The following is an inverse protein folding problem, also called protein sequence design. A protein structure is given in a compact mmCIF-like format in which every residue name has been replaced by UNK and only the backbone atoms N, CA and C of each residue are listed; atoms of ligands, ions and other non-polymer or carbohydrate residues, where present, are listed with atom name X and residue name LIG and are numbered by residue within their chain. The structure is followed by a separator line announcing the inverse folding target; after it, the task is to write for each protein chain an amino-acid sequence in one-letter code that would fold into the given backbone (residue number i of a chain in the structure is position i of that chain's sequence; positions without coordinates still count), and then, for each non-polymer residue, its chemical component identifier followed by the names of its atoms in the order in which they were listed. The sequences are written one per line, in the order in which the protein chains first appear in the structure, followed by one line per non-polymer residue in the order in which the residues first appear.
data_IF_831757561432
#
_entry.id   IF_831757561432
#
_cell.length_a   1.000
_cell.length_b   1.000
_cell.length_c   1.000
_cell.angle_alpha   90.00
_cell.angle_beta   90.00
_cell.angle_gamma   90.00
#
_symmetry.space_group_name_H-M   'P 1'
#
loop_
_entity.id
_entity.type
_entity.pdbx_description
1 polymer ?
#
# COMPACT_ATOMS: atom_id res chain seq x y z
N UNK A 1 2.37 6.10 46.03
CA UNK A 1 3.32 7.01 46.23
C UNK A 1 4.27 7.82 45.21
N UNK A 2 4.03 6.99 44.19
CA UNK A 2 5.52 7.30 42.95
C UNK A 2 5.08 8.22 41.85
N UNK A 3 4.04 8.39 41.28
CA UNK A 3 3.20 8.85 39.65
C UNK A 3 3.22 10.34 40.32
N UNK A 4 2.85 10.73 41.37
CA UNK A 4 2.58 12.16 41.75
C UNK A 4 3.98 12.71 41.75
N UNK A 5 5.19 12.52 41.96
CA UNK A 5 6.59 12.26 42.48
C UNK A 5 7.18 12.44 41.14
N UNK A 6 6.94 11.57 39.82
CA UNK A 6 7.73 11.30 38.37
C UNK A 6 6.69 12.85 38.10
N UNK A 7 5.68 12.80 37.58
CA UNK A 7 4.73 13.94 37.14
C UNK A 7 5.60 15.02 37.50
N UNK A 8 5.54 15.58 38.82
CA UNK A 8 6.43 16.58 39.37
C UNK A 8 8.02 16.65 38.66
N UNK A 9 9.06 15.69 38.81
CA UNK A 9 9.94 15.87 38.18
C UNK A 9 10.11 15.71 37.00
N UNK A 10 9.25 15.35 36.27
CA UNK A 10 8.91 15.40 34.68
C UNK A 10 8.52 16.90 34.49
N UNK A 11 7.67 17.92 35.20
CA UNK A 11 7.63 18.81 35.23
C UNK A 11 8.56 20.17 34.88
N UNK A 12 9.84 19.56 35.43
CA UNK A 12 11.08 20.24 35.93
C UNK A 12 12.22 19.92 34.97
N UNK A 13 12.06 19.30 34.04
CA UNK A 13 12.56 19.17 33.00
C UNK A 13 12.29 20.06 31.98
N UNK A 14 12.52 21.21 31.65
CA UNK A 14 12.66 21.95 30.50
C UNK A 14 13.26 21.88 29.13
N UNK A 15 14.37 21.13 29.55
CA UNK A 15 15.13 20.17 28.50
C UNK A 15 14.17 19.17 27.38
N UNK A 16 13.12 18.68 27.62
CA UNK A 16 12.62 18.00 26.58
C UNK A 16 11.59 18.85 25.77
N UNK A 17 10.90 20.42 27.01
CA UNK A 17 10.54 21.28 25.50
C UNK A 17 11.67 21.69 24.95
N UNK A 18 12.41 21.84 24.76
CA UNK A 18 13.69 22.66 24.11
C UNK A 18 14.15 21.76 22.99
N UNK A 19 13.88 20.51 23.13
CA UNK A 19 14.73 19.72 21.85
C UNK A 19 14.14 19.64 20.72
N UNK A 20 12.85 20.00 20.78
CA UNK A 20 12.18 19.90 19.12
C UNK A 20 11.36 21.86 19.22
N UNK A 21 11.69 22.15 18.22
CA UNK A 21 11.07 23.39 17.99
C UNK A 21 10.10 22.75 17.04
N UNK A 22 8.85 23.40 17.25
CA UNK A 22 7.62 23.02 16.33
C UNK A 22 7.02 23.68 15.43
N UNK A 23 7.38 23.73 14.65
CA UNK A 23 7.28 24.67 12.93
C UNK A 23 5.75 24.63 12.77
N UNK A 24 5.19 25.18 12.85
CA UNK A 24 3.57 26.04 12.93
C UNK A 24 3.26 26.69 11.29
N UNK A 25 2.43 25.55 10.46
CA UNK A 25 1.96 26.42 9.22
C UNK A 25 0.68 26.69 9.39
N UNK A 26 0.10 28.35 9.24
CA UNK A 26 -1.27 28.56 9.99
C UNK A 26 -1.92 29.25 8.76
N UNK A 27 -3.04 29.04 8.81
CA UNK A 27 -3.91 29.89 7.79
C UNK A 27 -3.88 31.72 8.14
N UNK A 28 -4.29 32.19 6.82
CA UNK A 28 -4.80 33.56 6.37
C UNK A 28 -5.13 34.12 8.16
N UNK A 29 -6.27 33.25 8.77
CA UNK A 29 -6.68 33.94 9.80
C UNK A 29 -6.03 33.29 10.79
N UNK A 30 -4.63 32.86 10.76
CA UNK A 30 -3.95 32.39 11.80
C UNK A 30 -4.04 31.39 12.95
N UNK A 31 -4.55 30.36 12.15
CA UNK A 31 -5.14 28.86 12.71
C UNK A 31 -4.22 28.27 12.47
N UNK A 32 -3.52 27.15 13.25
CA UNK A 32 -2.74 26.24 13.18
C UNK A 32 -3.53 24.83 12.24
N UNK A 33 -2.84 25.06 10.78
CA UNK A 33 -2.96 24.21 10.22
C UNK A 33 -2.69 22.53 10.47
N UNK A 34 -0.94 22.84 10.21
CA UNK A 34 0.12 21.93 10.56
C UNK A 34 1.49 22.44 11.58
N UNK A 35 1.55 21.30 12.31
CA UNK A 35 2.51 21.15 13.01
C UNK A 35 3.98 20.26 12.76
N UNK A 36 4.89 20.52 12.51
CA UNK A 36 5.76 19.37 12.07
C UNK A 36 7.76 19.69 13.27
N UNK A 37 8.04 18.85 13.62
CA UNK A 37 9.36 19.07 14.32
C UNK A 37 10.26 18.82 13.20
N UNK A 38 11.44 19.10 13.23
CA UNK A 38 12.80 18.54 12.38
C UNK A 38 12.37 17.32 12.88
N UNK A 39 13.00 16.04 11.66
CA UNK A 39 13.20 14.95 11.62
C UNK A 39 14.11 14.12 12.37
N UNK A 40 13.66 12.86 13.25
CA UNK A 40 15.48 12.55 14.12
C UNK A 40 16.49 11.85 13.26
N UNK A 41 15.69 11.84 12.02
CA UNK A 41 16.92 10.90 10.90
C UNK A 41 16.96 11.94 9.83
N UNK A 42 17.78 12.81 8.72
CA UNK A 42 17.80 13.61 7.79
C UNK A 42 16.85 12.20 6.67
N UNK A 43 15.98 12.68 6.06
CA UNK A 43 15.09 11.72 5.47
C UNK A 43 15.87 11.03 4.27
N UNK A 44 15.84 9.69 3.35
CA UNK A 44 16.80 9.39 2.17
C UNK A 44 16.35 10.46 1.36
N UNK A 45 17.18 10.76 0.68
CA UNK A 45 17.60 11.58 -0.55
C UNK A 45 17.29 10.60 -1.99
N UNK A 46 17.45 9.27 -1.62
CA UNK A 46 17.80 8.70 -2.87
C UNK A 46 17.51 6.96 -1.81
N UNK A 47 17.20 6.13 -3.23
CA UNK A 47 18.14 4.51 -2.80
C UNK A 47 17.23 3.70 -2.01
N UNK A 48 15.61 4.41 -1.29
CA UNK A 48 15.46 3.56 -0.57
C UNK A 48 13.65 3.34 -0.70
N UNK A 49 13.04 2.78 -1.33
CA UNK A 49 11.59 2.52 -1.87
C UNK A 49 10.88 1.26 -1.04
N UNK A 50 9.71 1.44 -1.02
CA UNK A 50 9.57 -0.46 -0.31
C UNK A 50 9.76 -1.21 -1.48
N UNK A 51 9.18 -0.52 -2.96
CA UNK A 51 9.45 -1.24 -3.76
C UNK A 51 10.55 -2.30 -4.28
N UNK A 52 11.10 -2.27 -3.68
CA UNK A 52 13.19 -2.14 -3.62
C UNK A 52 13.27 -3.82 -3.06
N UNK A 53 12.65 -3.85 -1.64
CA UNK A 53 12.79 -4.74 -0.40
C UNK A 53 12.53 -5.80 -1.07
N UNK A 54 12.04 -6.58 -1.61
CA UNK A 54 12.01 -7.74 -2.25
C UNK A 54 12.79 -8.26 -3.23
N UNK A 55 13.81 -7.31 -3.86
CA UNK A 55 14.48 -7.71 -4.97
C UNK A 55 16.68 -7.42 -4.23
N UNK A 56 16.40 -6.61 -3.08
CA UNK A 56 17.30 -6.52 -2.08
C UNK A 56 17.62 -7.55 -1.24
N UNK A 57 16.54 -8.34 -1.08
CA UNK A 57 16.24 -9.26 0.14
C UNK A 57 16.77 -10.51 -0.94
N UNK A 58 16.54 -11.00 -2.10
CA UNK A 58 16.94 -11.84 -2.88
C UNK A 58 18.46 -11.89 -3.48
N UNK A 59 19.06 -10.70 -3.65
CA UNK A 59 20.21 -10.35 -3.58
C UNK A 59 20.95 -10.25 -2.73
N UNK A 60 21.05 -9.93 -1.48
CA UNK A 60 21.98 -10.58 -0.08
C UNK A 60 21.50 -12.00 0.18
N UNK A 61 20.03 -12.29 0.54
CA UNK A 61 19.70 -13.79 1.04
C UNK A 61 18.89 -14.60 0.27
N UNK A 62 19.15 -15.00 -0.88
CA UNK A 62 18.06 -15.31 -1.88
C UNK A 62 17.39 -16.54 -1.45
N UNK A 63 17.90 -17.60 -0.45
CA UNK A 63 17.11 -18.69 0.32
C UNK A 63 16.84 -18.63 1.31
N UNK A 64 16.88 -17.44 2.30
CA UNK A 64 16.32 -17.40 3.38
C UNK A 64 14.98 -17.29 3.27
N UNK A 65 14.37 -17.86 4.20
CA UNK A 65 12.95 -17.51 4.03
C UNK A 65 12.12 -16.25 4.52
N UNK A 66 11.42 -15.61 3.97
CA UNK A 66 11.30 -14.54 4.28
C UNK A 66 9.55 -14.27 4.84
N UNK A 67 8.57 -15.11 4.17
CA UNK A 67 7.40 -15.66 4.36
C UNK A 67 6.63 -17.14 4.84
N UNK A 68 6.22 -17.09 4.36
CA UNK A 68 5.15 -18.57 5.11
C UNK A 68 3.49 -18.32 3.94
N UNK A 69 3.22 -18.89 3.34
CA UNK A 69 1.83 -19.23 2.44
C UNK A 69 1.29 -20.58 2.64
N UNK A 70 -0.22 -21.05 3.23
CA UNK A 70 -0.91 -21.82 3.83
C UNK A 70 -1.55 -22.22 2.05
N UNK A 71 -0.68 -23.76 1.66
CA UNK A 71 -1.14 -24.58 0.50
C UNK A 71 -1.62 -25.84 0.86
N UNK A 72 -3.21 -25.67 0.61
CA UNK A 72 -3.96 -27.07 0.65
C UNK A 72 -3.94 -27.59 2.91
N UNK A 73 -3.59 -26.06 3.49
CA UNK A 73 -3.93 -26.77 4.72
C UNK A 73 -2.72 -26.44 5.23
N UNK A 74 -1.44 -26.63 4.67
CA UNK A 74 -0.05 -26.55 5.22
C UNK A 74 0.45 -25.19 4.94
N UNK A 75 1.38 -24.59 6.01
CA UNK A 75 2.45 -23.89 5.85
C UNK A 75 3.55 -24.04 5.25
N UNK A 76 3.92 -23.83 3.78
CA UNK A 76 5.26 -23.51 2.52
C UNK A 76 5.81 -22.47 3.32
N UNK A 77 7.28 -22.79 3.14
CA UNK A 77 7.74 -21.63 3.11
C UNK A 77 8.13 -20.47 1.64
N UNK A 78 8.21 -19.79 1.60
CA UNK A 78 8.47 -18.85 0.48
C UNK A 78 9.87 -17.94 0.90
N UNK A 79 10.96 -18.37 -0.22
CA UNK A 79 12.46 -17.71 0.17
C UNK A 79 12.41 -16.18 -0.74
N UNK A 80 13.42 -15.33 -0.68
CA UNK A 80 13.41 -14.22 -1.14
C UNK A 80 13.28 -14.91 -2.07
N UNK A 81 14.49 -15.09 -3.13
CA UNK A 81 14.46 -15.01 -4.36
C UNK A 81 12.99 -16.01 -5.06
N UNK A 82 12.14 -16.25 -4.19
CA UNK A 82 10.59 -16.73 -4.59
C UNK A 82 10.13 -15.84 -4.52
N UNK A 83 10.22 -14.87 -3.62
CA UNK A 83 9.08 -14.09 -3.55
C UNK A 83 8.99 -12.78 -4.57
N UNK A 84 10.41 -12.46 -4.78
CA UNK A 84 10.84 -11.32 -5.91
C UNK A 84 10.32 -11.38 -6.90
N UNK A 85 10.83 -13.32 -7.44
CA UNK A 85 10.00 -14.10 -8.63
C UNK A 85 8.23 -13.47 -8.79
N UNK A 86 7.86 -13.96 -7.92
CA UNK A 86 6.56 -13.78 -8.08
C UNK A 86 5.78 -12.25 -7.70
N UNK A 87 6.43 -11.21 -7.02
CA UNK A 87 6.32 -9.76 -7.13
C UNK A 87 6.28 -9.52 -8.67
N UNK A 88 7.76 -10.06 -9.46
CA UNK A 88 7.84 -8.80 -11.02
C UNK A 88 6.83 -9.86 -11.61
N UNK A 89 6.59 -11.23 -11.54
CA UNK A 89 5.56 -11.69 -12.28
C UNK A 89 3.84 -10.48 -12.28
N UNK A 90 3.81 -10.90 -11.01
CA UNK A 90 2.48 -9.93 -11.01
C UNK A 90 2.28 -8.63 -11.11
N UNK A 91 3.73 -7.86 -11.35
CA UNK A 91 3.86 -6.59 -11.17
C UNK A 91 3.42 -6.46 -12.87
N UNK A 92 4.73 -7.08 -13.54
CA UNK A 92 4.79 -7.28 -15.30
C UNK A 92 2.95 -7.54 -15.39
N UNK A 93 2.01 -8.41 -14.73
CA UNK A 93 0.78 -8.45 -15.06
C UNK A 93 -0.09 -7.07 -15.40
N UNK A 94 0.30 -6.63 -13.91
CA UNK A 94 -0.42 -5.28 -13.74
C UNK A 94 -0.02 -4.30 -14.59
N UNK A 95 1.06 -3.95 -15.08
CA UNK A 95 1.26 -3.19 -16.28
C UNK A 95 1.13 -3.13 -17.76
N UNK A 96 0.95 -5.04 -17.96
CA UNK A 96 0.30 -5.66 -18.75
C UNK A 96 -1.16 -5.57 -18.94
N UNK A 97 -1.69 -4.64 -17.46
CA UNK A 97 -3.55 -4.59 -17.40
C UNK A 97 -3.51 -3.13 -17.80
N UNK A 98 -2.66 -2.61 -17.72
CA UNK A 98 -2.53 -1.17 -18.42
C UNK A 98 -2.54 -0.11 -17.16
N UNK A 99 -1.56 -0.36 -15.98
CA UNK A 99 -1.29 0.17 -14.88
C UNK A 99 0.28 0.93 -15.20
N UNK A 100 -0.34 2.65 -15.43
CA UNK A 100 0.61 3.39 -15.69
C UNK A 100 0.79 3.51 -14.27
N UNK A 101 2.70 4.39 -14.69
CA UNK A 101 3.16 4.74 -13.45
C UNK A 101 1.93 6.00 -12.68
N UNK A 102 1.92 5.93 -11.59
CA UNK A 102 1.28 6.96 -10.49
C UNK A 102 -0.02 6.17 -10.36
N UNK A 103 -0.33 5.46 -11.53
CA UNK A 103 -1.90 4.74 -10.99
C UNK A 103 -2.28 4.02 -9.46
N UNK A 104 -3.55 3.60 -9.55
CA UNK A 104 -3.93 3.24 -8.26
C UNK A 104 -4.56 1.85 -8.43
N UNK A 105 -4.61 1.07 -7.29
CA UNK A 105 -4.85 -0.15 -7.37
C UNK A 105 -5.61 -0.53 -5.65
N UNK A 106 -6.58 -0.92 -6.26
CA UNK A 106 -7.64 -1.33 -4.67
C UNK A 106 -7.75 -2.66 -4.26
N UNK A 107 -6.88 -2.58 -3.08
CA UNK A 107 -6.64 -4.08 -2.45
C UNK A 107 -7.88 -4.37 -1.10
N UNK A 108 -9.05 -4.84 -1.70
CA UNK A 108 -9.72 -5.38 -0.54
C UNK A 108 -9.71 -6.82 -0.52
N UNK A 109 -8.91 -7.29 0.99
CA UNK A 109 -8.83 -8.81 0.66
C UNK A 109 -8.17 -8.62 2.53
N UNK A 110 -8.07 -9.96 2.71
CA UNK A 110 -8.08 -10.06 4.44
C UNK A 110 -6.58 -10.24 4.19
N UNK A 111 -5.91 -10.35 5.67
CA UNK A 111 -4.39 -10.90 5.35
C UNK A 111 -4.07 -11.74 4.59
N UNK A 112 -3.38 -12.46 3.87
CA UNK A 112 -2.65 -13.56 2.81
C UNK A 112 -1.78 -13.04 2.05
N UNK A 113 -1.10 -14.37 1.75
CA UNK A 113 0.25 -13.97 0.94
C UNK A 113 0.14 -13.61 0.00
N UNK A 114 -1.17 -13.65 -0.51
CA UNK A 114 -1.58 -12.99 -2.31
C UNK A 114 -1.34 -11.45 -1.84
N UNK A 115 -2.18 -11.18 -1.15
CA UNK A 115 -2.38 -9.46 -0.78
C UNK A 115 -1.08 -9.20 -0.62
N UNK A 116 0.00 -9.51 -0.15
CA UNK A 116 1.73 -9.21 0.33
C UNK A 116 2.11 -8.93 -1.18
N UNK A 117 2.05 -9.72 -1.76
CA UNK A 117 2.71 -10.07 -3.32
C UNK A 117 2.16 -8.83 -4.12
N UNK A 118 1.13 -8.66 -4.16
CA UNK A 118 0.06 -7.68 -4.79
C UNK A 118 0.60 -5.89 -4.33
N UNK A 119 0.85 -5.82 -3.08
CA UNK A 119 1.15 -4.53 -2.38
C UNK A 119 2.62 -4.47 -2.99
N UNK A 120 3.35 -5.26 -3.22
CA UNK A 120 5.12 -5.15 -3.96
C UNK A 120 4.59 -4.73 -5.11
N UNK A 121 3.49 -5.79 -5.86
CA UNK A 121 3.57 -5.77 -7.15
C UNK A 121 3.20 -4.26 -7.72
N UNK A 122 2.29 -3.75 -7.05
CA UNK A 122 1.90 -2.70 -7.55
C UNK A 122 2.75 -1.76 -7.76
N UNK A 123 3.47 -1.14 -6.04
CA UNK A 123 4.50 -0.65 -5.94
C UNK A 123 5.82 -0.89 -7.40
N UNK A 124 6.51 -2.47 -7.21
CA UNK A 124 7.28 -2.65 -8.29
C UNK A 124 6.91 -1.96 -9.93
N UNK A 125 5.17 -1.97 -10.28
CA UNK A 125 4.75 -1.65 -11.62
C UNK A 125 4.44 -0.12 -11.17
N UNK A 126 5.23 0.69 -10.73
CA UNK A 126 5.55 1.97 -10.14
C UNK A 126 3.82 2.56 -9.73
N UNK A 127 3.30 1.78 -9.29
CA UNK A 127 1.28 2.65 -8.68
C UNK A 127 1.30 2.83 -7.43
N UNK A 128 -0.03 2.84 -7.18
CA UNK A 128 0.00 3.29 -5.86
C UNK A 128 -1.13 2.23 -5.21
N UNK A 129 -0.87 1.48 -4.21
CA UNK A 129 -1.45 0.85 -3.62
C UNK A 129 -2.90 1.35 -2.79
N UNK A 130 -3.99 1.09 -2.43
CA UNK A 130 -5.36 2.02 -2.19
C UNK A 130 -5.73 0.71 -1.13
N UNK A 131 -5.64 0.31 0.09
CA UNK A 131 -5.86 -0.90 0.55
C UNK A 131 -7.56 -0.29 1.20
N UNK A 132 -8.31 -1.35 1.17
CA UNK A 132 -9.76 -1.42 1.94
C UNK A 132 -9.81 -2.32 2.66
N UNK A 133 -10.87 -1.96 3.46
CA UNK A 133 -11.01 -3.26 4.54
C UNK A 133 -12.32 -3.97 3.96
N UNK A 134 -11.98 -5.73 3.90
CA UNK A 134 -12.81 -6.72 3.46
C UNK A 134 -14.28 -6.28 3.92
N UNK A 135 -14.08 -6.12 4.85
CA UNK A 135 -15.65 -5.60 5.52
C UNK A 135 -16.19 -4.36 5.68
N UNK A 136 -15.45 -3.58 4.79
CA UNK A 136 -16.30 -2.22 4.21
C UNK A 136 -17.37 -2.54 3.74
N UNK A 137 -18.31 -1.53 3.77
CA UNK A 137 -19.77 -1.42 3.23
C UNK A 137 -19.96 -1.06 1.87
N UNK A 138 -20.47 -1.60 0.86
CA UNK A 138 -20.73 -1.24 -0.65
C UNK A 138 -20.91 0.68 -0.45
N UNK A 139 -21.34 1.46 0.08
CA UNK A 139 -20.87 2.71 -0.06
C UNK A 139 -19.34 2.77 0.17
N UNK A 140 -19.06 2.31 1.13
CA UNK A 140 -17.40 2.78 1.67
C UNK A 140 -16.31 2.18 0.61
N UNK A 141 -17.20 1.56 -0.28
CA UNK A 141 -16.23 0.84 -1.54
C UNK A 141 -16.12 1.78 -2.22
N UNK A 142 -17.61 1.92 -2.89
CA UNK A 142 -17.46 3.20 -3.67
C UNK A 142 -17.06 4.33 -3.70
N UNK A 143 -17.26 5.19 -2.37
CA UNK A 143 -16.61 6.49 -2.02
C UNK A 143 -14.54 6.57 -2.07
N UNK A 144 -14.21 5.21 -1.62
CA UNK A 144 -13.11 5.21 -1.86
C UNK A 144 -12.35 4.22 -3.22
N UNK A 145 -13.37 4.12 -4.00
CA UNK A 145 -12.67 3.98 -5.06
C UNK A 145 -12.91 4.81 -6.38
N UNK A 146 -14.17 5.66 -6.18
CA UNK A 146 -14.45 7.12 -6.97
C UNK A 146 -13.01 8.00 -6.65
N UNK A 147 -13.20 8.01 -4.67
CA UNK A 147 -12.24 9.17 -4.82
C UNK A 147 -10.68 9.35 -4.74
N UNK A 148 -10.03 7.87 -4.59
CA UNK A 148 -8.76 7.51 -5.05
C UNK A 148 -8.71 7.66 -6.72
N UNK A 149 -9.56 7.78 -7.29
CA UNK A 149 -9.75 7.34 -8.86
C UNK A 149 -8.52 5.78 -9.51
N UNK A 150 -8.32 4.52 -8.19
CA UNK A 150 -8.58 3.24 -8.49
C UNK A 150 -8.96 2.92 -9.98
N UNK A 151 -8.49 2.42 -10.77
CA UNK A 151 -8.71 1.47 -12.16
C UNK A 151 -8.47 -0.11 -12.16
N UNK A 152 -7.81 -0.88 -11.33
CA UNK A 152 -8.19 -2.25 -10.93
C UNK A 152 -8.61 -2.15 -9.77
N UNK A 153 -9.44 -3.51 -9.37
CA UNK A 153 -9.80 -3.57 -7.91
C UNK A 153 -9.79 -5.03 -7.63
N UNK A 154 -9.04 -5.17 -6.52
CA UNK A 154 -8.88 -7.01 -6.75
C UNK A 154 -9.29 -7.26 -5.02
N UNK A 155 -10.04 -8.32 -5.09
CA UNK A 155 -11.07 -8.76 -3.75
C UNK A 155 -10.33 -9.89 -3.52
N UNK A 156 -10.55 -10.91 -2.30
CA UNK A 156 -10.41 -11.77 -1.54
C UNK A 156 -11.33 -12.79 -2.28
N UNK A 157 -12.67 -12.56 -2.43
CA UNK A 157 -13.85 -13.68 -2.07
C UNK A 157 -15.04 -13.52 -2.95
N UNK A 158 -15.40 -14.33 -3.16
CA UNK A 158 -17.01 -14.05 -3.81
C UNK A 158 -18.08 -13.08 -3.26
N UNK A 159 -18.42 -13.51 -2.07
CA UNK A 159 -18.92 -12.29 -1.08
C UNK A 159 -18.06 -10.66 -1.33
N UNK A 160 -16.70 -10.67 -1.09
CA UNK A 160 -16.37 -9.29 -1.75
C UNK A 160 -16.58 -9.06 -2.74
N UNK A 161 -16.21 -9.70 -3.88
CA UNK A 161 -16.62 -9.39 -5.46
C UNK A 161 -17.79 -8.80 -5.69
N UNK A 162 -18.76 -9.41 -5.19
CA UNK A 162 -20.57 -9.24 -4.91
C UNK A 162 -20.82 -7.67 -4.20
N UNK A 163 -19.92 -7.82 -3.12
CA UNK A 163 -20.03 -6.66 -2.60
C UNK A 163 -19.24 -5.50 -3.36
N UNK A 164 -18.22 -5.38 -3.89
CA UNK A 164 -17.91 -4.77 -5.00
C UNK A 164 -18.61 -3.91 -6.35
N UNK A 165 -19.24 -5.31 -6.83
CA UNK A 165 -20.23 -5.27 -8.06
C UNK A 165 -21.29 -4.41 -7.36
N UNK A 166 -22.40 -4.23 -6.47
CA UNK A 166 -22.75 -3.30 -5.60
C UNK A 166 -22.72 -1.89 -5.63
N UNK A 167 -21.05 -1.74 -4.97
CA UNK A 167 -20.69 -0.74 -5.01
C UNK A 167 -20.42 -0.05 -6.24
N UNK A 168 -19.76 -0.64 -7.60
CA UNK A 168 -19.22 -0.32 -8.53
C UNK A 168 -20.80 -0.03 -9.27
N UNK A 169 -22.04 -0.31 -9.13
CA UNK A 169 -22.81 -0.39 -10.32
C UNK A 169 -23.41 1.22 -9.79
N UNK A 170 -23.07 1.77 -9.15
CA UNK A 170 -23.36 3.25 -8.84
C UNK A 170 -22.35 4.26 -9.26
N UNK A 171 -21.43 3.67 -10.12
CA UNK A 171 -20.27 4.64 -10.60
C UNK A 171 -20.80 4.63 -12.09
N UNK A 172 -20.20 5.67 -12.69
CA UNK A 172 -19.95 5.82 -14.46
C UNK A 172 -19.36 4.45 -14.83
N UNK A 173 -20.33 4.28 -15.66
CA UNK A 173 -19.05 2.96 -17.08
C UNK A 173 -17.72 3.48 -17.03
N UNK A 174 -17.25 4.68 -17.15
CA UNK A 174 -15.95 4.95 -17.82
C UNK A 174 -14.89 4.83 -16.03
N UNK A 175 -15.26 5.10 -14.77
CA UNK A 175 -14.95 5.16 -13.55
C UNK A 175 -15.02 3.68 -13.43
N UNK A 176 -15.07 2.62 -13.59
CA UNK A 176 -15.74 1.60 -12.98
C UNK A 176 -14.19 0.59 -13.04
N UNK A 177 -13.33 0.44 -12.06
CA UNK A 177 -12.24 -0.90 -11.93
C UNK A 177 -12.33 -1.53 -12.75
N UNK A 178 -11.35 -2.59 -13.35
CA UNK A 178 -11.18 -3.79 -13.76
C UNK A 178 -11.40 -4.81 -12.55
N UNK A 179 -12.23 -5.48 -12.27
CA UNK A 179 -12.24 -6.28 -10.66
C UNK A 179 -11.54 -7.72 -11.01
N UNK A 180 -10.77 -8.06 -10.21
CA UNK A 180 -10.12 -9.70 -10.02
C UNK A 180 -10.00 -9.77 -8.85
N UNK A 181 -10.14 -11.27 -8.71
CA UNK A 181 -10.38 -12.58 -7.46
C UNK A 181 -9.00 -12.80 -6.89
N UNK A 182 -8.65 -12.80 -5.74
CA UNK A 182 -8.00 -13.42 -5.41
C UNK A 182 -8.06 -15.22 -5.02
N UNK A 183 -9.30 -15.62 -4.97
CA UNK A 183 -9.45 -17.11 -4.41
C UNK A 183 -10.01 -17.56 -5.86
N UNK A 184 -9.81 -16.94 -6.90
CA UNK A 184 -9.91 -17.13 -8.73
C UNK A 184 -8.83 -17.37 -9.32
N UNK A 185 -7.53 -17.07 -8.42
CA UNK A 185 -6.42 -17.01 -9.13
C UNK A 185 -5.44 -15.70 -9.59
N UNK A 186 -6.31 -14.61 -9.15
CA UNK A 186 -5.76 -13.06 -9.42
C UNK A 186 -4.38 -12.63 -9.95
N UNK A 187 -3.23 -13.47 -9.15
CA UNK A 187 -2.06 -13.39 -9.20
C UNK A 187 -1.67 -14.02 -10.12
N UNK A 188 -1.55 -15.70 -10.18
CA UNK A 188 -1.51 -16.55 -11.65
C UNK A 188 -1.83 -15.81 -12.96
N UNK A 189 -3.31 -14.76 -12.58
CA UNK A 189 -3.78 -14.47 -14.20
C UNK A 189 -2.75 -13.43 -13.85
N UNK A 190 -2.78 -12.54 -13.28
CA UNK A 190 -1.65 -11.48 -13.78
C UNK A 190 -0.08 -12.05 -14.26
N UNK A 191 0.35 -12.91 -13.35
CA UNK A 191 1.65 -13.35 -14.37
C UNK A 191 1.60 -13.59 -15.75
N UNK A 192 0.68 -14.65 -16.17
CA UNK A 192 0.24 -14.98 -16.95
C UNK A 192 0.02 -14.16 -18.26
N UNK A 193 -0.69 -12.91 -17.42
CA UNK A 193 -0.88 -11.39 -18.56
C UNK A 193 0.22 -10.96 -18.71
N UNK A 194 1.33 -10.74 -17.55
CA UNK A 194 2.58 -10.05 -17.89
C UNK A 194 3.71 -11.13 -18.80
N UNK A 195 3.41 -12.35 -19.25
CA UNK A 195 4.51 -13.03 -19.74
C UNK A 195 5.60 -12.58 -21.03
N UNK A 196 4.95 -11.61 -21.43
CA UNK A 196 5.40 -10.64 -22.59
C UNK A 196 6.27 -9.58 -22.45
N UNK A 197 6.33 -8.98 -21.13
CA UNK A 197 6.39 -7.72 -20.49
C UNK A 197 7.78 -7.95 -19.99
N UNK A 198 8.90 -7.50 -20.57
CA UNK A 198 10.01 -7.56 -19.93
C UNK A 198 10.94 -7.42 -18.74
N UNK A 199 11.56 -8.29 -17.75
CA UNK A 199 11.66 -7.78 -16.39
C UNK A 199 12.50 -6.04 -16.75
N UNK A 200 13.07 -6.05 -17.51
CA UNK A 200 13.92 -4.23 -17.39
C UNK A 200 12.79 -3.25 -17.31
N UNK A 201 11.48 -3.88 -18.06
CA UNK A 201 10.38 -2.70 -17.84
C UNK A 201 10.03 -2.31 -15.98
N UNK A 202 10.13 -3.03 -15.46
CA UNK A 202 9.02 -3.58 -14.31
C UNK A 202 10.68 -2.77 -13.48
N UNK A 203 12.59 -3.17 -13.95
CA UNK A 203 13.35 -2.63 -13.10
C UNK A 203 13.43 -1.19 -13.36
N UNK A 204 12.73 -0.61 -14.37
CA UNK A 204 13.10 1.23 -14.91
C UNK A 204 12.14 1.50 -14.39
N UNK A 205 10.50 1.03 -14.14
CA UNK A 205 9.66 1.99 -13.30
C UNK A 205 10.08 2.04 -11.47
N UNK A 206 10.60 0.67 -11.14
CA UNK A 206 11.52 1.54 -9.87
C UNK A 206 12.04 2.33 -10.04
N UNK A 207 13.06 2.09 -10.56
CA UNK A 207 14.40 2.82 -10.57
C UNK A 207 13.66 4.54 -10.46
N UNK A 208 13.07 4.35 -11.47
CA UNK A 208 12.10 6.01 -11.10
C UNK A 208 11.61 5.91 -9.84
N UNK A 209 11.63 5.80 -9.18
CA UNK A 209 10.85 6.28 -7.79
C UNK A 209 11.71 6.41 -6.84
N UNK A 210 11.33 7.36 -5.75
CA UNK A 210 11.52 8.23 -5.10
C UNK A 210 10.89 8.16 -3.52
N UNK A 211 12.09 8.31 -2.90
CA UNK A 211 11.09 8.65 -1.19
C UNK A 211 9.98 9.71 -1.26
N UNK A 212 9.64 10.69 -2.10
CA UNK A 212 8.66 11.11 -2.07
C UNK A 212 7.26 10.77 -3.26
N UNK A 213 8.06 9.85 -3.48
CA UNK A 213 6.57 9.11 -4.32
C UNK A 213 5.69 8.54 -3.59
N UNK A 214 4.24 8.89 -3.97
CA UNK A 214 3.06 8.29 -2.81
C UNK A 214 3.83 6.16 -3.37
N UNK A 215 2.99 5.77 -2.01
CA UNK A 215 3.31 4.48 -2.17
C UNK A 215 1.83 4.10 -1.79
N UNK A 216 1.33 4.34 -0.88
CA UNK A 216 -0.21 3.99 -0.30
C UNK A 216 -1.05 5.15 0.31
N UNK A 217 -2.37 5.51 -0.53
CA UNK A 217 -3.50 6.38 -0.51
C UNK A 217 -4.42 5.42 0.81
N UNK A 218 -4.34 5.98 2.16
CA UNK A 218 -5.04 5.38 3.28
C UNK A 218 -6.09 6.18 3.85
N UNK A 219 -7.13 5.10 3.23
CA UNK A 219 -8.52 5.86 3.84
C UNK A 219 -8.81 5.67 5.18
N UNK A 220 -9.15 6.76 6.36
CA UNK A 220 -9.24 6.48 7.86
C UNK A 220 -11.28 6.89 7.99
N UNK A 221 -11.42 5.76 8.50
CA UNK A 221 -13.15 5.93 9.04
C UNK A 221 -13.31 7.11 9.47
N UNK A 222 -13.32 8.40 9.11
CA UNK A 222 -13.59 9.91 9.63
C UNK A 222 -15.09 9.58 10.80
N UNK A 223 -14.65 10.07 12.03
CA UNK A 223 -15.67 9.73 13.09
C UNK A 223 -16.94 10.20 12.83
N UNK A 224 -16.74 11.81 11.93
CA UNK A 224 -18.08 12.69 11.29
C UNK A 224 -18.65 12.97 10.09
N UNK A 225 -17.89 11.88 9.09
CA UNK A 225 -17.68 12.43 7.74
C UNK A 225 -17.44 10.91 7.02
N UNK A 226 -17.24 11.40 5.69
CA UNK A 226 -17.00 10.65 4.92
C UNK A 226 -15.27 10.04 4.94
N UNK A 227 -14.36 9.20 4.71
CA UNK A 227 -13.32 8.37 4.58
C UNK A 227 -12.51 9.84 3.79
N UNK A 228 -11.19 10.12 4.36
CA UNK A 228 -10.56 10.69 3.85
C UNK A 228 -9.01 10.20 3.58
N UNK A 229 -8.61 10.27 2.12
CA UNK A 229 -7.26 9.38 1.79
C UNK A 229 -5.87 10.43 1.67
#
# INVERSE_FOLDING_TARGET
MGVRKDLKRARKRSDLAERAGVDLVRDEAGTVRQAHVAPLAAPPADGSTPADIPYVNAAEAPDDVVLRRKEAGEWKPVTAAAFAREVTATAKGLIAAGLEPGGRVALMARTCYEWEVLDFAVWAAGGQTVPVYATSSPEQIEWIVRDSGARHLVVDTEENAAAAAAALARLPEADRPTVRRLDAGAVLELATLGRDIPDKEVAERRAALTPDTIATVCYTSGTTGRPKG
#
